data_IF_046181384923
#
_entry.id   IF_046181384923
#
_cell.length_a   1.000
_cell.length_b   1.000
_cell.length_c   1.000
_cell.angle_alpha   90.00
_cell.angle_beta   90.00
_cell.angle_gamma   90.00
#
_symmetry.space_group_name_H-M   'P 1'
#
loop_
_entity.id
_entity.type
_entity.pdbx_description
1 polymer ?
#
# COMPACT_ATOMS: atom_id res chain seq x y z
N UNK A 1 -59.31 -20.64 -31.40
CA UNK A 1 -59.71 -20.55 -30.19
C UNK A 1 -58.04 -20.33 -29.72
N UNK A 2 -56.99 -19.05 -29.90
CA UNK A 2 -55.91 -19.10 -29.53
C UNK A 2 -55.90 -18.63 -28.40
N UNK A 3 -55.02 -19.20 -27.19
CA UNK A 3 -55.12 -18.97 -26.12
C UNK A 3 -53.27 -18.27 -25.77
N UNK A 4 -53.45 -17.02 -25.90
CA UNK A 4 -52.11 -15.79 -25.67
C UNK A 4 -51.99 -16.28 -24.22
N UNK A 5 -50.49 -16.93 -24.09
CA UNK A 5 -49.99 -17.24 -22.34
C UNK A 5 -49.13 -16.11 -22.15
N UNK A 6 -49.86 -15.22 -21.78
CA UNK A 6 -48.82 -13.90 -21.30
C UNK A 6 -48.34 -14.21 -19.58
N UNK A 7 -46.72 -14.24 -20.04
CA UNK A 7 -45.75 -14.65 -19.13
C UNK A 7 -45.38 -13.13 -18.67
N UNK A 8 -46.54 -12.78 -16.71
CA UNK A 8 -46.41 -11.98 -15.86
C UNK A 8 -44.59 -11.90 -15.86
N UNK A 9 -43.70 -11.64 -15.96
CA UNK A 9 -42.39 -11.22 -15.13
C UNK A 9 -42.68 -10.30 -14.14
N UNK A 10 -43.17 -10.90 -12.82
CA UNK A 10 -42.71 -10.23 -11.52
C UNK A 10 -41.50 -9.63 -11.66
N UNK A 11 -41.05 -8.68 -12.04
CA UNK A 11 -39.01 -8.27 -11.52
C UNK A 11 -39.30 -8.13 -9.79
N UNK A 12 -39.49 -9.06 -9.03
CA UNK A 12 -38.69 -8.78 -7.56
C UNK A 12 -37.11 -7.83 -7.71
N UNK A 13 -38.01 -6.89 -7.37
CA UNK A 13 -36.72 -5.50 -6.77
C UNK A 13 -35.29 -6.34 -5.76
N UNK A 14 -34.55 -6.94 -6.45
CA UNK A 14 -33.56 -7.52 -5.23
C UNK A 14 -33.21 -6.63 -4.92
N UNK A 15 -32.86 -6.40 -3.62
CA UNK A 15 -32.64 -5.26 -2.49
C UNK A 15 -31.26 -5.86 -2.76
N UNK A 16 -30.62 -4.02 -3.32
CA UNK A 16 -29.09 -4.90 -3.51
C UNK A 16 -28.33 -5.01 -1.82
N UNK A 17 -27.08 -5.85 -1.76
CA UNK A 17 -26.38 -6.06 -0.71
C UNK A 17 -25.13 -5.24 -0.15
N UNK A 18 -25.10 -3.64 -0.79
CA UNK A 18 -24.93 -2.61 -0.61
C UNK A 18 -26.10 -1.14 -0.68
N UNK A 19 -24.97 -0.18 0.19
CA UNK A 19 -25.63 1.41 -0.43
C UNK A 19 -24.89 1.68 -0.63
N UNK A 20 -24.78 2.96 -1.72
CA UNK A 20 -24.10 4.13 -2.55
C UNK A 20 -24.22 5.21 -2.07
N UNK A 21 -23.28 5.72 -1.70
CA UNK A 21 -23.47 7.63 -1.62
C UNK A 21 -22.95 7.77 -2.62
N UNK A 22 -23.55 8.02 -3.71
CA UNK A 22 -22.72 8.26 -4.92
C UNK A 22 -23.32 9.47 -5.20
N UNK A 23 -24.16 10.70 -4.67
CA UNK A 23 -24.30 11.97 -4.36
C UNK A 23 -24.15 12.82 -3.35
N UNK A 24 -23.11 12.05 -2.40
CA UNK A 24 -22.80 12.47 -1.38
C UNK A 24 -21.20 12.63 -1.28
N UNK A 25 -20.60 14.37 -0.72
CA UNK A 25 -19.18 14.55 -1.06
C UNK A 25 -19.14 13.82 0.48
N UNK A 26 -18.00 13.29 0.42
CA UNK A 26 -17.14 12.51 1.78
C UNK A 26 -15.89 12.81 1.85
N UNK A 27 -15.86 14.04 2.80
CA UNK A 27 -14.75 14.23 3.59
C UNK A 27 -13.84 13.19 4.81
N UNK A 28 -12.70 12.46 4.48
CA UNK A 28 -12.18 12.08 5.71
C UNK A 28 -10.46 12.38 5.62
N UNK A 29 -10.30 11.80 7.27
CA UNK A 29 -9.37 12.09 7.40
C UNK A 29 -8.48 10.02 8.09
N UNK A 30 -7.08 10.29 8.36
CA UNK A 30 -6.77 9.27 8.74
C UNK A 30 -5.57 9.70 9.77
N UNK A 31 -5.35 8.49 10.70
CA UNK A 31 -4.29 8.85 11.86
C UNK A 31 -4.13 7.13 11.28
N UNK A 32 -2.76 7.17 11.42
CA UNK A 32 -1.99 5.88 11.78
C UNK A 32 -0.31 5.70 11.14
N UNK A 33 0.02 4.64 11.23
CA UNK A 33 1.27 4.47 10.84
C UNK A 33 1.90 3.81 9.41
N UNK A 34 2.58 4.35 9.17
CA UNK A 34 3.09 3.80 7.70
C UNK A 34 4.87 3.29 8.08
N UNK A 35 4.87 2.31 7.62
CA UNK A 35 6.25 1.39 7.97
C UNK A 35 6.66 0.75 6.56
N UNK A 36 7.97 0.98 5.89
CA UNK A 36 8.85 0.46 4.66
C UNK A 36 9.84 -0.13 5.54
N UNK A 37 10.32 -0.63 6.05
CA UNK A 37 11.73 -0.87 6.77
C UNK A 37 11.97 -2.28 5.16
N UNK A 38 13.70 -2.33 4.98
CA UNK A 38 13.93 -2.90 4.30
C UNK A 38 15.16 -3.15 4.87
N UNK A 39 15.54 -4.85 3.85
CA UNK A 39 16.57 -5.54 3.97
C UNK A 39 17.41 -5.62 3.00
N UNK A 40 18.50 -5.79 3.13
CA UNK A 40 19.64 -6.29 1.79
C UNK A 40 20.71 -7.69 2.69
N UNK A 41 20.06 -8.48 2.00
CA UNK A 41 20.74 -10.06 2.32
C UNK A 41 22.09 -10.46 1.16
N UNK A 42 22.94 -11.11 1.83
CA UNK A 42 24.18 -11.02 1.27
C UNK A 42 25.29 -11.59 1.77
N UNK A 43 26.04 -12.81 1.85
CA UNK A 43 27.19 -12.99 2.48
C UNK A 43 28.22 -11.97 2.62
N UNK A 44 27.88 -11.08 3.30
CA UNK A 44 29.06 -9.77 3.23
C UNK A 44 30.90 -10.22 4.10
N UNK A 45 30.32 -10.80 5.31
CA UNK A 45 31.44 -11.78 5.65
C UNK A 45 30.87 -12.53 6.73
N UNK A 46 32.04 -13.42 7.68
CA UNK A 46 31.38 -14.45 8.64
C UNK A 46 30.25 -13.99 9.53
N UNK A 47 30.19 -12.94 9.86
CA UNK A 47 29.89 -12.10 11.00
C UNK A 47 27.98 -11.41 10.33
N UNK A 48 28.40 -11.07 9.38
CA UNK A 48 27.30 -10.35 8.96
C UNK A 48 26.88 -10.98 7.34
N UNK A 49 25.36 -11.51 7.51
CA UNK A 49 24.95 -11.45 6.43
C UNK A 49 23.50 -10.79 5.86
N UNK A 50 23.63 -9.87 6.52
CA UNK A 50 22.09 -9.32 6.42
C UNK A 50 22.11 -7.52 7.15
N UNK A 51 21.84 -6.29 6.45
CA UNK A 51 21.71 -5.59 6.76
C UNK A 51 20.47 -4.73 6.76
N UNK A 52 19.92 -4.34 7.91
CA UNK A 52 18.78 -4.24 8.15
C UNK A 52 18.41 -2.31 8.30
N UNK A 53 17.82 -2.17 7.14
CA UNK A 53 17.37 -0.87 7.16
C UNK A 53 15.98 -0.40 8.41
N UNK A 54 16.32 0.29 9.01
CA UNK A 54 14.82 0.72 9.73
C UNK A 54 14.68 2.35 9.45
N UNK A 55 13.62 2.91 8.63
CA UNK A 55 12.87 4.22 8.98
C UNK A 55 12.55 3.62 9.97
N UNK A 56 12.65 5.49 10.75
CA UNK A 56 11.69 6.16 12.03
C UNK A 56 10.82 6.33 12.02
N UNK A 57 9.40 5.70 12.19
CA UNK A 57 8.31 5.61 12.19
C UNK A 57 7.57 7.01 12.99
N UNK A 58 6.89 8.14 11.97
CA UNK A 58 6.15 9.18 12.52
C UNK A 58 4.87 8.95 12.37
N UNK A 59 3.87 9.36 13.61
CA UNK A 59 2.12 9.14 13.31
C UNK A 59 2.05 10.26 11.45
N UNK A 60 0.97 9.40 10.90
CA UNK A 60 0.78 10.15 9.68
C UNK A 60 -0.30 10.42 9.60
N UNK A 61 -0.86 11.46 9.53
CA UNK A 61 -2.12 12.18 9.36
C UNK A 61 -2.30 12.08 7.81
N UNK A 62 -3.34 11.30 7.59
CA UNK A 62 -4.24 11.67 6.04
C UNK A 62 -5.07 12.33 5.97
N UNK A 63 -5.61 13.19 4.65
CA UNK A 63 -6.81 14.13 4.39
C UNK A 63 -7.10 13.71 3.08
N UNK A 64 -8.47 13.31 3.20
CA UNK A 64 -8.66 12.99 1.51
C UNK A 64 -10.50 13.67 1.44
N UNK A 65 -10.23 13.55 0.23
CA UNK A 65 -12.12 14.12 -0.38
C UNK A 65 -12.36 12.43 -1.27
N UNK A 66 -13.72 12.19 -1.11
CA UNK A 66 -13.98 10.97 -1.99
C UNK A 66 -15.59 11.56 -2.70
N UNK A 67 -15.74 11.62 -3.81
CA UNK A 67 -17.35 11.77 -4.41
C UNK A 67 -17.44 10.45 -5.49
N UNK A 68 -18.65 10.47 -5.71
CA UNK A 68 -19.07 9.35 -6.60
C UNK A 68 -18.41 8.10 -6.82
N UNK A 69 -17.14 8.16 -7.65
CA UNK A 69 -16.73 6.83 -8.30
C UNK A 69 -14.89 7.14 -7.82
N UNK A 70 -14.66 8.42 -7.15
CA UNK A 70 -13.22 8.73 -7.23
C UNK A 70 -13.03 9.46 -5.59
N UNK A 71 -11.69 8.80 -5.27
CA UNK A 71 -11.16 9.49 -4.49
C UNK A 71 -9.77 10.11 -3.95
N UNK A 72 -9.14 11.15 -3.64
CA UNK A 72 -8.25 11.31 -3.61
C UNK A 72 -7.51 11.58 -2.23
N UNK A 73 -6.32 11.06 -1.80
CA UNK A 73 -6.01 11.07 -0.17
C UNK A 73 -4.52 11.91 0.16
N UNK A 74 -4.19 12.59 0.00
CA UNK A 74 -2.93 13.28 0.78
C UNK A 74 -2.10 12.65 2.29
N UNK A 75 -1.54 12.14 2.42
CA UNK A 75 -0.56 11.96 3.98
C UNK A 75 0.52 12.37 3.95
N UNK A 76 0.77 13.37 5.32
CA UNK A 76 1.46 14.35 6.20
C UNK A 76 2.02 13.48 7.22
N UNK A 77 3.64 13.34 7.47
CA UNK A 77 4.30 12.65 9.17
C UNK A 77 3.56 13.89 9.54
N UNK A 78 3.59 13.55 11.20
CA UNK A 78 3.07 14.50 11.92
C UNK A 78 4.62 15.08 12.63
N UNK A 79 4.85 15.63 13.86
CA UNK A 79 6.30 15.87 14.32
C UNK A 79 6.45 15.20 15.48
N UNK A 80 7.51 14.09 15.38
CA UNK A 80 7.61 13.47 16.28
C UNK A 80 7.81 12.13 15.72
N UNK A 81 8.79 10.98 16.40
CA UNK A 81 8.76 9.73 15.94
C UNK A 81 8.72 9.05 17.11
N UNK A 82 8.50 7.40 16.51
CA UNK A 82 8.65 6.34 17.43
C UNK A 82 10.08 6.37 18.66
N UNK A 83 11.01 5.75 17.39
CA UNK A 83 12.09 6.33 18.18
C UNK A 83 12.91 6.92 18.55
N UNK A 84 14.31 7.25 19.45
CA UNK A 84 15.05 9.03 19.65
C UNK A 84 15.96 8.71 17.91
N UNK A 85 15.46 9.74 17.89
CA UNK A 85 16.13 10.33 16.57
C UNK A 85 17.71 10.16 16.37
N UNK A 86 18.04 10.53 17.43
CA UNK A 86 19.69 10.40 17.39
C UNK A 86 20.34 8.72 16.99
N UNK A 87 19.65 7.86 17.23
CA UNK A 87 19.75 6.30 17.03
C UNK A 87 19.51 6.07 15.72
N UNK A 88 18.34 6.56 15.25
CA UNK A 88 17.37 6.26 13.89
C UNK A 88 17.27 7.50 12.76
N UNK A 89 17.83 8.49 13.48
CA UNK A 89 17.34 9.62 12.48
C UNK A 89 16.03 10.46 12.28
N UNK A 90 15.32 11.19 11.56
CA UNK A 90 14.12 10.92 11.05
C UNK A 90 14.10 10.63 9.52
N UNK A 91 12.67 9.88 9.47
CA UNK A 91 12.12 9.63 8.48
C UNK A 91 11.12 10.97 7.27
N UNK A 92 11.25 11.17 6.16
CA UNK A 92 10.43 12.10 5.97
C UNK A 92 9.59 11.08 5.05
N UNK A 93 7.94 11.59 5.05
CA UNK A 93 7.44 10.40 4.39
C UNK A 93 6.08 11.43 3.52
N UNK A 94 6.09 11.48 2.37
CA UNK A 94 5.06 11.64 1.34
C UNK A 94 4.21 10.54 0.75
N UNK A 95 3.07 10.53 1.54
CA UNK A 95 2.24 9.41 0.42
C UNK A 95 0.72 10.09 -0.30
N UNK A 96 1.40 9.59 -1.82
CA UNK A 96 -0.50 10.14 -2.15
C UNK A 96 -1.33 8.86 -2.52
N UNK A 97 -2.72 9.22 -2.89
CA UNK A 97 -3.95 7.91 -3.15
C UNK A 97 -4.49 8.44 -3.62
N UNK A 98 -5.05 7.36 -4.78
CA UNK A 98 -5.63 7.81 -5.83
C UNK A 98 -6.85 6.55 -6.43
N UNK A 99 -7.72 6.69 -5.92
CA UNK A 99 -8.55 5.58 -5.73
C UNK A 99 -9.85 5.63 -7.08
N UNK A 100 -9.93 5.39 -7.85
CA UNK A 100 -11.17 4.87 -8.87
C UNK A 100 -12.14 3.44 -9.25
N UNK A 101 -12.92 4.21 -9.93
CA UNK A 101 -13.94 3.05 -10.29
C UNK A 101 -14.30 3.04 -12.05
N UNK A 102 -14.14 2.40 -12.46
CA UNK A 102 -14.51 2.46 -14.15
C UNK A 102 -15.13 0.91 -14.37
N UNK A 103 -16.53 0.92 -14.76
CA UNK A 103 -17.36 -0.55 -14.91
C UNK A 103 -17.02 -1.24 -13.83
N UNK A 104 -16.88 -2.42 -13.64
CA UNK A 104 -16.46 -3.44 -12.95
C UNK A 104 -15.17 -3.77 -11.94
N UNK A 105 -14.31 -2.18 -12.91
CA UNK A 105 -12.74 -2.58 -12.41
C UNK A 105 -12.90 -1.57 -11.11
N UNK A 106 -11.94 -1.77 -10.14
CA UNK A 106 -12.15 -0.98 -9.01
C UNK A 106 -10.20 -0.38 -9.42
N UNK A 107 -9.51 0.71 -9.55
CA UNK A 107 -8.07 1.03 -9.50
C UNK A 107 -8.14 1.64 -7.98
N UNK A 108 -6.99 1.43 -7.66
CA UNK A 108 -5.62 2.03 -6.14
C UNK A 108 -4.64 2.36 -7.16
N UNK A 109 -4.20 3.70 -7.12
CA UNK A 109 -2.82 4.31 -7.28
C UNK A 109 -2.39 4.64 -6.01
N UNK A 110 -1.20 4.49 -5.56
CA UNK A 110 -0.87 4.60 -4.67
C UNK A 110 0.68 4.96 -5.10
N UNK A 111 1.24 6.41 -4.36
CA UNK A 111 2.97 6.79 -3.87
C UNK A 111 3.18 7.10 -2.60
N UNK A 112 4.52 6.34 -2.81
CA UNK A 112 4.90 6.10 -1.12
C UNK A 112 6.23 7.02 -1.22
N UNK A 113 6.59 7.58 -0.80
CA UNK A 113 7.97 8.26 -0.91
C UNK A 113 8.84 8.61 0.45
N UNK A 114 9.58 7.43 1.20
CA UNK A 114 10.14 7.60 2.17
C UNK A 114 11.79 7.77 2.50
N UNK A 115 11.76 9.22 2.29
CA UNK A 115 13.33 9.59 2.96
C UNK A 115 14.29 9.33 4.35
N UNK A 116 15.38 8.47 5.00
CA UNK A 116 16.03 8.74 5.77
C UNK A 116 15.47 7.46 6.61
N UNK A 117 16.87 7.10 6.34
CA UNK A 117 17.15 5.32 7.75
C UNK A 117 18.10 5.31 8.32
N UNK A 118 17.83 4.34 9.56
CA UNK A 118 19.28 3.62 10.04
C UNK A 118 19.62 2.12 9.79
N UNK A 119 20.64 1.98 9.52
CA UNK A 119 21.45 0.58 9.50
C UNK A 119 21.46 0.39 10.67
N UNK A 120 20.37 -0.93 11.33
CA UNK A 120 20.50 -1.53 12.72
C UNK A 120 22.20 -1.94 12.99
N UNK A 121 22.36 -1.96 14.34
CA UNK A 121 23.69 -2.94 14.78
C UNK A 121 24.85 -2.67 13.50
N UNK A 122 25.21 -1.62 13.27
CA UNK A 122 26.26 -0.85 12.39
C UNK A 122 27.59 -1.25 13.29
N UNK A 123 27.51 -0.77 14.42
CA UNK A 123 28.79 -1.42 14.90
C UNK A 123 29.42 -2.22 15.02
N UNK A 124 29.13 -3.53 14.37
CA UNK A 124 29.72 -4.88 14.61
C UNK A 124 30.49 -4.67 13.00
N UNK A 125 30.91 -3.70 12.10
CA UNK A 125 31.20 -3.43 10.87
C UNK A 125 32.00 -1.68 10.71
N UNK A 126 31.87 -1.15 11.78
CA UNK A 126 31.58 0.52 11.35
C UNK A 126 32.55 0.73 12.53
N UNK A 127 33.78 1.11 12.84
CA UNK A 127 34.39 1.12 14.14
C UNK A 127 34.22 2.39 14.63
N UNK A 128 33.52 3.36 13.98
CA UNK A 128 33.47 4.68 14.60
C UNK A 128 31.88 4.48 15.44
N UNK A 129 31.38 3.62 15.36
CA UNK A 129 30.08 3.31 16.55
C UNK A 129 30.43 2.71 17.28
N UNK A 130 29.78 2.44 18.52
CA UNK A 130 29.67 1.26 19.75
C UNK A 130 28.42 1.10 20.07
N UNK A 131 28.23 1.01 21.48
CA UNK A 131 26.85 -0.06 22.14
C UNK A 131 25.76 1.41 22.37
N UNK A 132 26.50 2.64 22.46
CA UNK A 132 25.71 3.59 22.78
C UNK A 132 24.90 4.50 21.59
N UNK A 133 26.21 4.50 20.45
CA UNK A 133 25.42 4.89 19.28
C UNK A 133 25.27 3.41 18.28
N UNK A 134 24.34 2.27 18.14
CA UNK A 134 24.60 1.20 17.86
C UNK A 134 24.56 1.22 15.94
N UNK A 135 24.03 2.37 15.26
CA UNK A 135 22.97 2.21 14.19
C UNK A 135 23.57 3.34 13.52
N UNK A 136 24.29 3.26 12.05
CA UNK A 136 24.43 4.11 11.21
C UNK A 136 23.09 4.37 10.62
N UNK A 137 23.78 5.94 10.77
CA UNK A 137 22.07 7.00 9.85
C UNK A 137 22.52 7.48 8.40
N UNK A 138 21.00 7.45 7.73
CA UNK A 138 21.68 7.27 6.36
C UNK A 138 20.31 8.16 6.14
N UNK A 139 20.33 9.91 6.02
CA UNK A 139 19.31 10.42 5.84
C UNK A 139 19.16 10.25 4.43
N UNK A 140 20.12 10.34 3.52
CA UNK A 140 19.77 10.49 2.15
C UNK A 140 19.42 9.11 1.18
N UNK A 141 19.02 8.27 2.11
CA UNK A 141 18.20 6.86 1.99
C UNK A 141 17.44 7.38 1.49
N UNK A 142 16.69 7.21 0.68
CA UNK A 142 15.36 7.08 -0.60
C UNK A 142 14.63 5.84 -0.57
N UNK A 143 13.45 5.07 -0.38
CA UNK A 143 12.25 4.20 -1.18
C UNK A 143 11.83 5.21 -1.72
N UNK A 144 11.07 4.25 -2.52
CA UNK A 144 10.03 4.66 -3.46
C UNK A 144 9.63 3.41 -3.66
N UNK A 145 7.74 3.61 -3.91
CA UNK A 145 6.57 2.53 -4.12
C UNK A 145 5.75 3.82 -4.86
N UNK A 146 5.77 2.96 -6.26
CA UNK A 146 4.94 3.18 -7.26
C UNK A 146 3.58 2.08 -7.44
N UNK A 147 2.38 2.29 -7.41
CA UNK A 147 1.70 0.79 -7.56
C UNK A 147 -0.02 1.37 -8.48
N UNK A 148 -0.24 0.55 -9.45
CA UNK A 148 -1.59 0.91 -9.92
C UNK A 148 -1.76 -1.02 -9.43
N UNK A 149 -2.97 -0.66 -8.45
CA UNK A 149 -3.78 -1.80 -7.98
C UNK A 149 -4.96 -1.68 -8.70
N UNK A 150 -5.42 -2.86 -9.80
CA UNK A 150 -7.04 -3.06 -10.66
C UNK A 150 -8.08 -4.27 -9.84
N UNK A 151 -8.65 -4.03 -8.94
CA UNK A 151 -9.95 -5.28 -8.85
C UNK A 151 -10.33 -5.42 -9.73
N UNK A 152 -10.82 -6.73 -10.08
CA UNK A 152 -12.09 -7.02 -10.55
C UNK A 152 -12.70 -8.55 -10.18
N UNK A 153 -13.87 -8.20 -9.76
CA UNK A 153 -14.46 -8.95 -8.68
C UNK A 153 -15.47 -9.56 -9.61
N UNK A 154 -15.47 -11.20 -9.10
CA UNK A 154 -16.32 -12.20 -9.46
C UNK A 154 -18.12 -12.36 -9.61
N UNK A 155 -18.37 -11.66 -8.13
CA UNK A 155 -19.59 -11.23 -7.86
C UNK A 155 -19.44 -9.75 -7.88
N UNK A 156 -21.07 -9.21 -8.84
CA UNK A 156 -21.07 -7.80 -9.44
C UNK A 156 -21.41 -7.06 -8.69
N UNK A 157 -21.97 -7.85 -6.86
CA UNK A 157 -22.39 -6.94 -6.31
C UNK A 157 -21.49 -6.56 -4.93
N UNK A 158 -20.20 -7.20 -5.23
CA UNK A 158 -18.97 -7.01 -4.49
C UNK A 158 -18.05 -5.63 -5.14
N UNK A 159 -18.33 -4.12 -4.20
CA UNK A 159 -17.72 -3.31 -4.72
C UNK A 159 -16.82 -2.78 -3.52
N UNK A 160 -15.90 -2.59 -3.95
CA UNK A 160 -14.92 -2.47 -3.28
C UNK A 160 -14.51 -1.05 -2.53
N UNK A 161 -15.94 0.22 -3.28
CA UNK A 161 -15.96 0.97 -2.74
C UNK A 161 -16.73 1.43 -1.15
N UNK A 162 -17.71 0.14 -1.12
CA UNK A 162 -18.70 -0.57 -0.21
C UNK A 162 -17.45 -0.81 0.78
N UNK A 163 -15.95 -1.85 0.40
CA UNK A 163 -15.60 -2.43 1.70
C UNK A 163 -14.82 -1.95 2.15
N UNK A 164 -14.39 -0.22 1.40
CA UNK A 164 -13.58 0.37 2.15
C UNK A 164 -14.56 1.40 3.34
N UNK A 165 -15.80 1.35 3.02
CA UNK A 165 -16.68 2.41 3.85
C UNK A 165 -16.87 3.77 3.38
N UNK A 166 -15.72 4.09 2.52
CA UNK A 166 -16.22 5.52 2.44
C UNK A 166 -17.52 6.31 1.41
N UNK A 167 -17.49 6.00 0.61
CA UNK A 167 -18.47 5.88 -0.47
C UNK A 167 -19.78 5.01 -0.75
N UNK A 168 -19.88 4.16 0.23
CA UNK A 168 -20.91 2.85 0.73
C UNK A 168 -20.31 2.08 2.10
N UNK A 169 -21.69 1.32 1.80
CA UNK A 169 -21.70 0.18 3.32
C UNK A 169 -22.02 -0.85 2.50
N UNK A 170 -21.81 -2.60 3.18
CA UNK A 170 -22.61 -3.40 3.22
C UNK A 170 -23.96 -3.48 3.77
N UNK A 171 -24.42 -3.97 3.13
CA UNK A 171 -26.35 -4.27 3.97
C UNK A 171 -25.89 -5.96 4.62
N UNK A 172 -25.55 -6.81 3.93
CA UNK A 172 -25.54 -8.05 4.28
C UNK A 172 -24.20 -8.62 3.95
N UNK A 173 -23.96 -9.85 4.62
CA UNK A 173 -22.59 -10.78 4.40
C UNK A 173 -22.70 -11.00 2.58
N UNK A 174 -21.15 -10.84 2.22
CA UNK A 174 -20.63 -10.81 0.85
C UNK A 174 -19.24 -11.21 0.84
N UNK A 175 -19.03 -12.26 -0.23
CA UNK A 175 -17.90 -12.61 -0.61
C UNK A 175 -17.85 -12.44 -1.70
N UNK A 176 -16.29 -13.08 -2.45
CA UNK A 176 -16.17 -12.90 -3.90
C UNK A 176 -14.42 -13.58 -4.22
N UNK A 177 -14.32 -14.19 -5.42
CA UNK A 177 -13.52 -14.53 -5.80
C UNK A 177 -12.96 -13.16 -6.53
N UNK A 178 -11.48 -12.75 -6.39
CA UNK A 178 -11.17 -11.51 -7.17
C UNK A 178 -10.09 -11.67 -8.16
N UNK A 179 -9.33 -11.33 -9.24
CA UNK A 179 -8.28 -11.23 -10.04
C UNK A 179 -7.98 -9.61 -9.55
N UNK A 180 -6.70 -9.13 -9.13
CA UNK A 180 -6.14 -8.08 -9.20
C UNK A 180 -4.90 -7.89 -10.26
N UNK A 181 -5.00 -7.47 -11.05
CA UNK A 181 -4.21 -6.97 -12.31
C UNK A 181 -3.04 -5.83 -11.65
N UNK A 182 -1.54 -5.99 -11.35
CA UNK A 182 -0.80 -5.28 -10.59
C UNK A 182 0.02 -4.81 -11.55
N UNK A 183 0.44 -3.10 -10.97
CA UNK A 183 1.45 -2.38 -11.57
C UNK A 183 2.45 -2.03 -10.52
N UNK A 184 3.71 -2.12 -10.40
CA UNK A 184 4.43 -1.41 -9.32
C UNK A 184 5.86 -1.28 -9.62
N UNK A 185 6.28 0.15 -9.53
CA UNK A 185 7.61 0.20 -9.45
C UNK A 185 8.34 0.65 -8.68
N UNK A 186 9.36 -0.40 -7.96
CA UNK A 186 9.68 -0.03 -6.58
C UNK A 186 10.93 -0.10 -6.48
N UNK A 187 11.69 0.66 -4.80
CA UNK A 187 13.08 0.19 -5.06
C UNK A 187 13.55 1.30 -4.08
N UNK A 188 15.05 1.35 -3.90
CA UNK A 188 15.53 1.71 -2.53
C UNK A 188 16.85 2.70 -3.45
N UNK A 189 17.30 3.59 -3.11
CA UNK A 189 18.49 4.28 -4.20
C UNK A 189 18.91 5.53 -2.83
N UNK A 190 20.46 6.01 -2.85
CA UNK A 190 21.32 6.88 -2.10
C UNK A 190 20.82 8.19 -3.30
N UNK A 191 20.47 9.51 -2.80
CA UNK A 191 20.44 10.74 -3.29
C UNK A 191 21.63 11.46 -3.61
N UNK A 192 22.31 10.89 -2.49
CA UNK A 192 23.80 10.96 -2.50
C UNK A 192 24.92 10.00 -3.37
N UNK A 193 26.14 9.98 -3.25
CA UNK A 193 26.95 9.20 -3.55
C UNK A 193 27.63 8.00 -2.99
N UNK A 194 26.62 7.97 -1.68
CA UNK A 194 26.91 6.58 -0.93
C UNK A 194 26.18 5.62 -1.45
N UNK A 195 27.03 4.39 -1.59
CA UNK A 195 26.37 2.87 -1.74
C UNK A 195 25.31 2.42 -0.99
N UNK A 196 23.99 1.70 -1.40
CA UNK A 196 23.50 1.26 -0.26
C UNK A 196 23.91 0.32 0.72
N UNK A 197 24.82 -0.41 0.09
CA UNK A 197 25.46 -1.18 1.68
C UNK A 197 26.73 -0.12 1.95
N UNK A 198 27.19 -0.12 3.01
CA UNK A 198 28.53 0.70 3.56
C UNK A 198 29.95 -0.06 2.65
N UNK A 199 30.76 0.88 2.58
CA UNK A 199 32.36 0.66 1.71
C UNK A 199 32.78 -0.64 2.52
N UNK A 200 32.32 -0.49 3.97
CA UNK A 200 33.44 -1.74 4.66
C UNK A 200 32.94 -3.40 4.67
N UNK A 201 31.27 -3.17 3.88
CA UNK A 201 30.72 -4.21 3.15
C UNK A 201 30.60 -5.17 2.07
N UNK A 202 31.34 -4.00 1.13
CA UNK A 202 31.45 -3.67 -0.33
C UNK A 202 32.36 -5.86 -1.00
N UNK A 203 31.42 -6.23 -1.60
CA UNK A 203 32.54 -7.21 -2.52
C UNK A 203 33.16 -6.85 -3.54
N UNK A 204 34.65 -5.96 -3.81
CA UNK A 204 35.37 -5.68 -5.07
C UNK A 204 34.94 -6.27 -6.05
N UNK A 205 34.81 -8.14 -5.84
CA UNK A 205 34.48 -8.72 -7.41
C UNK A 205 32.96 -8.73 -8.08
N UNK A 206 32.16 -7.59 -7.09
CA UNK A 206 30.81 -8.34 -7.28
C UNK A 206 30.21 -6.56 -7.11
N UNK A 207 30.17 -5.84 -8.75
CA UNK A 207 29.51 -4.68 -8.73
C UNK A 207 28.16 -4.35 -7.94
N UNK A 208 27.25 -5.50 -7.74
CA UNK A 208 25.90 -5.42 -7.16
C UNK A 208 26.05 -4.68 -5.66
N UNK A 209 27.07 -4.95 -5.04
CA UNK A 209 27.96 -4.64 -3.52
C UNK A 209 28.14 -3.36 -3.36
N UNK A 210 27.97 -2.11 -4.58
CA UNK A 210 28.98 -1.23 -5.06
C UNK A 210 27.49 -0.19 -5.61
N UNK A 211 26.16 -0.73 -5.30
CA UNK A 211 24.87 -0.02 -6.23
C UNK A 211 24.47 1.21 -4.86
N UNK A 212 24.02 2.31 -5.85
CA UNK A 212 23.70 3.54 -5.51
C UNK A 212 22.03 2.79 -5.43
N UNK A 213 21.49 2.00 -5.95
CA UNK A 213 20.31 2.23 -6.59
C UNK A 213 20.12 0.72 -6.94
N UNK A 214 18.84 0.00 -5.93
CA UNK A 214 17.85 -1.20 -6.77
C UNK A 214 16.95 -0.89 -7.05
N UNK A 215 16.16 -1.06 -7.93
CA UNK A 215 14.70 -0.59 -8.76
C UNK A 215 14.15 -1.78 -9.27
N UNK A 216 12.92 -2.01 -9.03
CA UNK A 216 12.37 -3.54 -9.85
C UNK A 216 10.83 -2.74 -10.55
N UNK A 217 10.39 -3.09 -11.64
CA UNK A 217 9.35 -2.95 -12.33
C UNK A 217 8.51 -4.17 -12.23
N UNK A 218 7.69 -3.95 -11.10
CA UNK A 218 6.47 -5.65 -11.69
C UNK A 218 5.35 -5.65 -12.33
N UNK A 219 4.69 -6.45 -13.24
CA UNK A 219 3.40 -6.59 -14.30
C UNK A 219 3.16 -7.96 -13.50
N UNK A 220 1.86 -8.11 -13.01
CA UNK A 220 1.61 -9.19 -12.59
C UNK A 220 -0.12 -9.73 -12.01
N UNK A 221 -0.57 -10.71 -11.65
CA UNK A 221 -1.85 -10.99 -11.68
C UNK A 221 -1.66 -11.68 -9.92
N UNK A 222 -2.67 -11.15 -9.04
CA UNK A 222 -3.44 -11.76 -7.33
C UNK A 222 -4.60 -12.07 -7.73
N UNK A 223 -4.89 -13.11 -7.85
CA UNK A 223 -5.95 -13.89 -7.61
C UNK A 223 -6.32 -13.61 -6.28
N UNK A 224 -7.70 -13.99 -5.61
CA UNK A 224 -7.30 -14.02 -4.12
C UNK A 224 -9.56 -14.16 -3.64
N UNK A 225 -9.70 -14.08 -2.20
CA UNK A 225 -10.64 -14.31 -1.74
C UNK A 225 -11.00 -12.99 -1.27
N UNK A 226 -12.63 -12.68 -0.98
CA UNK A 226 -12.35 -11.60 -0.07
C UNK A 226 -13.98 -12.14 0.37
N UNK A 227 -14.24 -11.32 1.88
CA UNK A 227 -15.34 -11.92 2.19
C UNK A 227 -15.86 -10.04 3.56
N UNK A 228 -17.22 -10.07 3.49
CA UNK A 228 -17.40 -9.03 4.49
C UNK A 228 -18.43 -9.69 5.98
N UNK A 229 -18.43 -9.56 6.38
CA UNK A 229 -19.76 -9.48 7.41
C UNK A 229 -20.27 -8.57 7.85
N UNK A 230 -21.63 -8.22 7.97
CA UNK A 230 -21.93 -7.19 8.51
C UNK A 230 -23.02 -7.84 9.21
N UNK A 231 -22.51 -6.76 10.55
CA UNK A 231 -23.28 -6.64 11.73
C UNK A 231 -24.02 -5.46 12.50
N UNK A 232 -25.37 -5.19 11.72
CA UNK A 232 -26.08 -3.70 12.83
C UNK A 232 -25.29 -2.73 11.73
N UNK A 233 -24.62 -2.19 12.21
CA UNK A 233 -23.90 -0.55 11.85
C UNK A 233 -22.50 -0.66 12.15
N UNK A 234 -21.68 -2.35 12.23
CA UNK A 234 -20.51 -2.57 12.05
C UNK A 234 -20.03 -3.65 10.98
N UNK A 235 -19.22 -2.56 10.40
CA UNK A 235 -18.73 -4.03 8.96
C UNK A 235 -17.11 -4.42 9.34
N UNK A 236 -17.06 -5.92 8.61
CA UNK A 236 -15.81 -6.18 9.23
C UNK A 236 -15.29 -7.45 7.66
N UNK A 237 -14.68 -6.75 6.92
CA UNK A 237 -13.54 -7.31 5.71
C UNK A 237 -12.56 -7.24 5.81
N UNK A 238 -12.18 -8.74 5.01
CA UNK A 238 -10.86 -9.15 5.18
C UNK A 238 -10.83 -9.80 3.51
N UNK A 239 -9.75 -9.38 2.75
CA UNK A 239 -9.08 -9.95 1.82
C UNK A 239 -7.67 -10.00 1.23
N UNK A 240 -7.95 -11.41 0.72
CA UNK A 240 -6.17 -11.57 0.70
C UNK A 240 -6.35 -12.42 -0.25
N UNK A 241 -5.01 -12.42 -1.02
CA UNK A 241 -4.61 -13.27 -2.51
C UNK A 241 -3.03 -13.34 -2.33
N UNK A 242 -2.84 -14.45 -3.34
CA UNK A 242 -1.50 -15.00 -3.66
C UNK A 242 -1.38 -15.08 -5.13
N UNK A 243 -0.16 -14.29 -5.83
CA UNK A 243 0.16 -14.47 -7.31
C UNK A 243 1.17 -14.59 -7.43
N UNK A 244 1.98 -14.30 -8.54
CA UNK A 244 3.08 -13.72 -9.44
C UNK A 244 3.11 -12.95 -10.43
N UNK A 245 4.42 -12.08 -10.00
CA UNK A 245 4.66 -10.82 -10.96
C UNK A 245 5.89 -11.30 -12.06
N UNK A 246 6.18 -10.83 -13.16
CA UNK A 246 7.17 -10.85 -14.08
C UNK A 246 7.82 -9.21 -13.19
N UNK A 247 9.16 -9.47 -13.02
CA UNK A 247 9.95 -8.45 -12.08
C UNK A 247 11.03 -8.06 -13.29
N UNK A 248 11.15 -7.08 -13.79
CA UNK A 248 12.28 -6.04 -14.49
C UNK A 248 13.10 -5.46 -12.91
N UNK A 249 13.91 -5.89 -12.90
CA UNK A 249 15.11 -5.67 -11.99
C UNK A 249 16.39 -5.00 -12.37
N UNK A 250 17.15 -3.97 -11.63
CA UNK A 250 17.93 -3.17 -12.46
C UNK A 250 18.48 -2.69 -10.39
N UNK A 251 19.71 -2.87 -11.00
CA UNK A 251 20.85 -2.12 -10.12
C UNK A 251 21.93 -1.25 -10.71
N UNK A 252 22.26 -0.06 -10.19
CA UNK A 252 23.16 1.03 -10.84
C UNK A 252 24.61 1.36 -9.58
N UNK A 253 25.51 0.99 -9.89
CA UNK A 253 26.70 1.35 -9.37
C UNK A 253 27.60 2.04 -10.91
N UNK A 254 27.74 3.40 -10.27
CA UNK A 254 29.13 4.50 -10.48
C UNK A 254 28.80 4.40 -12.32
N UNK A 255 29.68 3.82 -12.87
CA UNK A 255 29.19 3.80 -14.21
C UNK A 255 29.09 2.20 -15.36
N UNK A 256 28.13 1.34 -14.12
CA UNK A 256 27.42 0.27 -14.63
C UNK A 256 26.18 0.48 -14.00
N UNK A 257 24.91 0.19 -15.33
CA UNK A 257 23.47 -0.42 -15.27
C UNK A 257 23.44 -1.36 -15.31
N UNK A 258 22.95 -2.42 -14.60
CA UNK A 258 22.65 -3.97 -15.25
C UNK A 258 21.01 -4.45 -14.91
N UNK A 259 20.46 -4.65 -16.12
CA UNK A 259 19.27 -4.93 -15.75
C UNK A 259 18.83 -6.64 -15.74
N UNK A 260 17.88 -7.23 -15.20
CA UNK A 260 17.17 -8.80 -15.42
C UNK A 260 16.33 -8.55 -15.30
N UNK A 261 15.07 -9.92 -15.83
CA UNK A 261 14.37 -10.43 -16.11
C UNK A 261 13.82 -11.64 -14.44
N UNK A 262 12.97 -11.80 -13.81
CA UNK A 262 12.80 -12.27 -13.09
C UNK A 262 11.04 -12.42 -12.71
N UNK A 263 10.86 -13.79 -12.15
CA UNK A 263 9.74 -14.07 -11.28
C UNK A 263 9.54 -13.56 -9.77
N UNK A 264 8.42 -13.27 -9.25
CA UNK A 264 8.57 -13.18 -8.27
C UNK A 264 6.92 -13.17 -7.72
N UNK A 265 6.50 -13.76 -6.21
CA UNK A 265 5.48 -14.04 -6.10
C UNK A 265 4.96 -12.63 -5.30
N UNK A 266 3.92 -12.75 -5.17
CA UNK A 266 3.16 -11.69 -4.39
C UNK A 266 1.94 -12.23 -3.58
N UNK A 267 2.21 -11.53 -2.26
CA UNK A 267 1.08 -11.91 -1.05
C UNK A 267 0.60 -10.47 -0.54
N UNK A 268 -0.74 -10.15 -0.56
CA UNK A 268 -1.59 -9.17 -0.80
C UNK A 268 -2.86 -8.98 0.47
N UNK A 269 -2.52 -9.30 1.82
CA UNK A 269 -3.99 -9.13 2.66
C UNK A 269 -4.27 -7.52 3.15
N UNK A 270 -5.65 -7.22 3.18
CA UNK A 270 -6.37 -5.91 3.77
C UNK A 270 -7.39 -6.91 4.77
N UNK A 271 -7.12 -6.10 5.86
CA UNK A 271 -8.04 -5.91 6.95
C UNK A 271 -8.80 -4.62 6.93
N UNK A 272 -10.46 -4.89 6.84
CA UNK A 272 -11.26 -3.45 7.04
C UNK A 272 -11.99 -3.70 8.37
N UNK A 273 -11.75 -2.96 9.51
CA UNK A 273 -13.30 -3.02 10.71
C UNK A 273 -13.69 -1.99 11.06
N UNK A 274 -15.05 -1.71 11.51
CA UNK A 274 -15.48 -0.55 12.07
C UNK A 274 -16.92 -0.27 12.16
N UNK A 275 -17.10 1.11 12.26
CA UNK A 275 -18.65 1.62 12.22
C UNK A 275 -18.95 1.89 11.17
N UNK A 276 -19.89 2.17 10.57
CA UNK A 276 -20.58 2.43 9.14
C UNK A 276 -21.79 2.52 8.95
N UNK A 277 -22.47 4.00 9.25
CA UNK A 277 -24.18 4.92 9.19
C UNK A 277 -23.20 5.87 8.15
N UNK A 278 -24.78 5.90 7.28
CA UNK A 278 -25.30 6.53 6.49
C UNK A 278 -24.31 8.66 6.52
N UNK A 279 -24.42 8.71 7.56
CA UNK A 279 -23.83 9.82 7.87
C UNK A 279 -22.28 10.19 7.78
N UNK A 280 -21.98 9.54 8.90
CA UNK A 280 -20.69 9.20 9.26
C UNK A 280 -19.89 7.92 9.40
N UNK A 281 -18.59 7.55 9.40
CA UNK A 281 -17.84 6.55 9.60
C UNK A 281 -16.34 6.45 10.31
N UNK A 282 -15.97 4.95 10.91
CA UNK A 282 -15.11 5.01 11.88
C UNK A 282 -14.21 3.67 11.03
N UNK A 283 -12.83 3.63 10.45
CA UNK A 283 -12.69 1.90 10.09
C UNK A 283 -11.50 2.13 10.74
N UNK A 284 -10.71 0.94 11.02
CA UNK A 284 -9.50 0.56 11.46
C UNK A 284 -9.02 -0.05 9.71
N UNK A 285 -8.03 0.30 9.40
CA UNK A 285 -7.65 -0.04 7.81
C UNK A 285 -6.29 -1.08 8.04
N UNK A 286 -6.08 -1.71 7.76
CA UNK A 286 -4.81 -2.47 7.71
C UNK A 286 -4.22 -3.35 5.98
N UNK A 287 -3.14 -2.61 5.72
CA UNK A 287 -2.52 -3.10 4.34
C UNK A 287 -1.18 -3.77 4.53
N UNK A 288 -1.00 -4.82 4.42
CA UNK A 288 0.08 -5.62 4.33
C UNK A 288 0.66 -5.96 2.67
N UNK A 289 1.96 -5.45 2.49
CA UNK A 289 2.52 -5.88 1.28
C UNK A 289 4.22 -6.21 1.28
N UNK A 290 4.31 -7.15 0.86
CA UNK A 290 5.81 -7.88 0.88
C UNK A 290 6.34 -7.84 -0.73
N UNK A 291 7.50 -6.52 -0.69
CA UNK A 291 8.18 -6.95 -2.57
C UNK A 291 9.44 -7.09 -1.98
N UNK A 292 10.22 -7.99 -3.17
CA UNK A 292 11.55 -8.43 -2.88
C UNK A 292 12.10 -8.28 -4.53
N UNK A 293 13.65 -7.78 -4.66
CA UNK A 293 14.34 -8.02 -5.50
C UNK A 293 15.40 -8.91 -5.62
N UNK A 294 15.66 -9.65 -6.08
CA UNK A 294 17.04 -10.61 -5.85
C UNK A 294 17.78 -10.93 -7.32
N UNK A 295 18.96 -10.75 -7.01
CA UNK A 295 20.17 -10.60 -8.00
C UNK A 295 21.25 -12.13 -7.51
N UNK A 296 21.22 -13.01 -8.03
CA UNK A 296 21.87 -14.23 -7.55
C UNK A 296 21.56 -14.49 -6.04
N UNK A 297 22.56 -14.10 -5.09
CA UNK A 297 22.94 -14.19 -3.92
C UNK A 297 22.36 -12.97 -3.20
N UNK A 298 22.38 -11.92 -3.77
CA UNK A 298 22.06 -10.56 -3.62
C UNK A 298 20.71 -10.47 -3.34
N UNK A 299 19.61 -10.00 -2.44
CA UNK A 299 18.41 -9.92 -2.23
C UNK A 299 17.99 -9.07 -1.27
N UNK A 300 17.30 -7.93 -1.85
CA UNK A 300 16.46 -6.67 -1.39
C UNK A 300 15.16 -7.36 -1.09
N UNK A 301 14.54 -6.87 0.19
CA UNK A 301 13.83 -7.70 0.63
C UNK A 301 12.83 -6.15 1.43
N UNK A 302 11.90 -5.71 1.12
CA UNK A 302 10.95 -4.59 1.58
C UNK A 302 9.68 -4.89 2.10
N UNK A 303 8.95 -4.73 3.06
CA UNK A 303 7.78 -5.06 3.67
C UNK A 303 7.10 -3.16 4.26
N UNK A 304 6.09 -3.23 3.61
CA UNK A 304 4.99 -2.01 3.82
C UNK A 304 4.05 -2.84 4.62
N UNK A 305 4.09 -1.94 5.75
CA UNK A 305 2.67 -2.26 6.78
C UNK A 305 2.15 -0.90 6.89
N UNK A 306 0.72 -0.82 6.85
CA UNK A 306 -0.23 0.15 7.36
C UNK A 306 -0.93 0.07 7.98
N UNK A 307 -1.06 0.39 9.60
CA UNK A 307 -2.39 0.54 10.35
C UNK A 307 -3.24 1.67 10.23
N UNK A 308 -4.01 1.98 10.21
CA UNK A 308 -4.73 3.16 10.59
C UNK A 308 -5.86 3.50 10.30
N UNK A 309 -6.28 4.40 11.25
CA UNK A 309 -7.85 4.68 11.89
C UNK A 309 -8.64 5.81 10.96
N UNK A 310 -9.43 5.38 10.17
CA UNK A 310 -10.14 6.64 9.08
C UNK A 310 -11.00 7.01 9.51
N UNK A 311 -11.71 8.61 9.48
CA UNK A 311 -12.99 8.60 9.96
C UNK A 311 -13.55 9.63 9.29
N UNK A 312 -15.23 9.43 9.13
CA UNK A 312 -14.95 10.62 8.22
C UNK A 312 -17.12 10.58 7.95
N UNK A 313 -17.16 11.83 7.13
CA UNK A 313 -18.69 12.73 7.23
C UNK A 313 -18.90 12.43 5.87
N UNK A 314 -19.86 12.38 5.52
CA UNK A 314 -20.68 12.47 4.08
C UNK A 314 -21.58 13.25 3.88
N UNK A 315 -21.39 14.60 3.43
CA UNK A 315 -22.79 15.69 3.00
C UNK A 315 -23.40 15.88 2.81
N UNK A 316 -24.78 16.17 2.87
CA UNK A 316 -25.90 16.08 2.03
C UNK A 316 -25.68 17.03 1.08
N UNK A 317 -26.52 16.73 -0.35
CA UNK A 317 -26.07 17.97 -1.19
C UNK A 317 -27.33 18.68 -0.79
N UNK A 318 -26.77 20.00 -1.23
CA UNK A 318 -27.90 21.11 -1.03
C UNK A 318 -28.95 20.75 -2.10
N UNK A 319 -30.05 20.62 -1.46
CA UNK A 319 -31.12 20.77 -2.52
C UNK A 319 -31.04 22.08 -3.48
N UNK A 320 -30.91 21.59 -4.89
CA UNK A 320 -31.45 22.93 -5.94
C UNK A 320 -32.71 23.29 -5.84
N UNK A 321 -33.23 24.30 -5.34
CA UNK A 321 -34.32 25.16 -5.20
C UNK A 321 -34.41 24.97 -7.07
N UNK A 322 -35.96 24.02 -7.30
CA UNK A 322 -36.03 24.33 -9.10
C UNK A 322 -36.82 25.86 -9.00
N UNK A 323 -36.27 26.58 -10.31
CA UNK A 323 -36.86 27.70 -10.76
C UNK A 323 -38.28 27.14 -11.06
N UNK A 324 -39.37 27.55 -10.95
CA UNK A 324 -40.87 27.37 -11.27
C UNK A 324 -40.61 28.55 -12.14
N UNK A 325 -40.31 28.24 -13.80
CA UNK A 325 -40.88 29.03 -14.63
C UNK A 325 -41.81 29.19 -15.12
#
# INVERSE_FOLDING_TARGET
>A
MFLTASFLSFSQESKLPYVRYKEKIVWFTDLGFNTAPFKVVYPFNDDVSKLKYKNNMSLVLGIGVSYKWFALRLGIALPGTIRPPSRYGRTQYYDLGFDFSVKRAFFDVDLHVYNGYAIKNAYRWNDSLNYLIPNELRPELTSVSFSINTWIFRNPHFKMAAFRGKTGAYTEDIHSFYIKPTFNVHGAGSNGKDPLIPYQLEDTNQTKTSAHSITAVDLGVVPGMVYVKRWKSYQVGIMGGLGFVVQSKFYSSDSISRGFLGLAPRFDVKFIAGYNQPRYFVMLVTDFDNKSIRFNDLSYRQTFYNIKIVGGIRLEPKKRKKKED
#
